data_IF_785980602773
#
_entry.id   IF_785980602773
#
_cell.length_a   1.000
_cell.length_b   1.000
_cell.length_c   1.000
_cell.angle_alpha   90.00
_cell.angle_beta   90.00
_cell.angle_gamma   90.00
#
_symmetry.space_group_name_H-M   'P 1'
#
loop_
_entity.id
_entity.type
_entity.pdbx_description
1 polymer ?
#
# COMPACT_ATOMS: atom_id res chain seq x y z
N UNK A 1 3.80 -7.08 -8.55
CA UNK A 1 3.78 -7.45 -7.11
C UNK A 1 3.58 -7.92 -5.90
N UNK A 2 2.73 -8.73 -5.31
CA UNK A 2 1.94 -9.16 -4.23
C UNK A 2 2.48 -8.91 -3.12
N UNK A 3 2.74 -7.86 -2.06
CA UNK A 3 3.43 -8.35 -0.80
C UNK A 3 2.48 -8.49 0.44
N UNK A 4 2.60 -10.06 0.94
CA UNK A 4 2.33 -10.20 2.08
C UNK A 4 2.62 -10.17 3.30
N UNK A 5 2.90 -9.82 4.74
CA UNK A 5 3.35 -10.00 5.44
C UNK A 5 3.06 -11.20 6.49
N UNK A 6 2.31 -12.22 5.61
CA UNK A 6 2.49 -13.72 6.05
C UNK A 6 3.85 -14.34 5.20
N UNK A 7 4.24 -14.13 4.57
CA UNK A 7 5.54 -14.48 3.63
C UNK A 7 6.83 -13.61 4.37
N UNK A 8 6.78 -12.55 4.68
CA UNK A 8 7.99 -11.50 4.74
C UNK A 8 7.62 -11.84 6.23
N UNK A 9 8.36 -12.81 7.49
CA UNK A 9 8.38 -12.63 8.60
C UNK A 9 9.14 -11.90 9.28
N UNK A 10 8.80 -10.64 9.28
CA UNK A 10 9.63 -9.47 9.72
C UNK A 10 9.69 -9.71 11.60
N UNK A 11 10.49 -9.41 12.34
CA UNK A 11 10.16 -9.24 13.42
C UNK A 11 9.26 -7.81 13.91
N UNK A 12 8.97 -7.77 15.02
CA UNK A 12 8.50 -6.33 15.28
C UNK A 12 9.26 -5.22 15.42
N UNK A 13 9.59 -4.27 14.63
CA UNK A 13 10.44 -3.17 14.23
C UNK A 13 11.55 -2.96 15.35
N UNK A 14 12.94 -2.86 15.60
CA UNK A 14 13.54 -2.24 16.75
C UNK A 14 14.73 -1.40 15.49
N UNK A 15 14.85 -2.12 14.46
CA UNK A 15 16.06 -1.39 13.22
C UNK A 15 15.55 -1.24 11.83
N UNK A 16 15.16 -0.41 11.53
CA UNK A 16 15.13 -0.05 10.26
C UNK A 16 16.09 -0.80 9.07
N UNK A 17 15.47 -0.78 8.05
CA UNK A 17 16.12 -1.34 6.64
C UNK A 17 17.54 -0.13 6.45
N UNK A 18 17.55 1.07 6.93
CA UNK A 18 18.82 2.08 6.39
C UNK A 18 19.64 2.08 7.76
N UNK A 19 19.08 1.37 8.45
CA UNK A 19 20.26 1.48 10.08
C UNK A 19 21.07 -0.12 9.66
N UNK A 20 20.80 -0.66 8.82
CA UNK A 20 21.72 -1.88 8.58
C UNK A 20 23.31 -1.02 7.71
N UNK A 21 24.03 -1.60 7.77
CA UNK A 21 25.29 -1.39 6.49
C UNK A 21 24.58 -1.94 5.23
N UNK A 22 24.94 -1.10 4.04
CA UNK A 22 24.31 -2.03 2.83
C UNK A 22 25.04 -3.22 2.05
N UNK A 23 23.90 -4.49 1.96
CA UNK A 23 23.60 -6.00 1.50
C UNK A 23 23.67 -6.63 3.22
N UNK A 24 23.42 -6.19 4.23
CA UNK A 24 23.88 -6.63 5.72
C UNK A 24 22.49 -6.79 6.61
N UNK A 25 21.43 -6.61 5.72
CA UNK A 25 20.22 -6.66 6.55
C UNK A 25 19.68 -8.05 6.26
N UNK A 26 19.21 -8.54 7.24
CA UNK A 26 17.87 -10.04 6.79
C UNK A 26 17.53 -10.03 5.53
N UNK A 27 18.48 -11.34 4.99
CA UNK A 27 17.68 -11.69 3.57
C UNK A 27 16.44 -11.32 2.99
N UNK A 28 14.88 -11.60 4.24
CA UNK A 28 13.86 -11.44 3.90
C UNK A 28 13.80 -9.91 3.54
N UNK A 29 14.07 -9.08 4.29
CA UNK A 29 14.61 -7.94 4.74
C UNK A 29 14.87 -7.02 3.01
N UNK A 30 16.30 -7.48 2.87
CA UNK A 30 16.90 -7.22 1.51
C UNK A 30 15.97 -7.11 0.14
N UNK A 31 14.95 -8.69 0.09
CA UNK A 31 14.24 -8.67 -0.94
C UNK A 31 13.29 -7.91 -1.16
N UNK A 32 12.59 -7.36 0.16
CA UNK A 32 11.48 -6.68 0.30
C UNK A 32 12.11 -5.16 -0.10
N UNK A 33 12.82 -4.63 0.37
CA UNK A 33 13.68 -3.38 -0.20
C UNK A 33 14.01 -3.46 -1.73
N UNK A 34 14.69 -4.29 -2.20
CA UNK A 34 14.71 -4.69 -3.97
C UNK A 34 13.52 -4.24 -4.47
N UNK A 35 12.39 -4.75 -4.02
CA UNK A 35 10.89 -5.25 -4.85
C UNK A 35 10.45 -3.28 -4.44
N UNK A 36 10.23 -3.09 -3.11
CA UNK A 36 9.52 -1.55 -3.14
C UNK A 36 10.67 -0.63 -3.72
N UNK A 37 11.58 -0.46 -3.91
CA UNK A 37 12.60 0.10 -4.61
C UNK A 37 12.47 0.39 -6.61
N UNK A 38 12.13 -1.18 -6.60
CA UNK A 38 12.21 -0.95 -7.90
C UNK A 38 10.42 -1.21 -8.41
N UNK A 39 9.42 -0.50 -7.25
CA UNK A 39 7.72 -0.36 -7.52
C UNK A 39 7.91 0.80 -8.37
N UNK A 40 6.92 1.18 -9.14
CA UNK A 40 6.34 2.59 -9.62
C UNK A 40 5.47 3.45 -8.73
N UNK A 41 4.74 2.31 -8.20
CA UNK A 41 3.71 2.82 -7.15
C UNK A 41 3.18 1.77 -6.12
N UNK A 42 1.84 2.19 -5.16
CA UNK A 42 1.87 1.39 -4.23
C UNK A 42 0.51 1.30 -4.01
N UNK A 43 0.16 0.02 -4.54
CA UNK A 43 -1.65 -0.01 -3.73
C UNK A 43 -1.86 -1.15 -2.69
N UNK A 44 -2.31 -0.03 -1.32
CA UNK A 44 -2.55 -1.12 -0.04
C UNK A 44 -3.62 -1.55 -0.10
N UNK A 45 -3.90 -2.42 0.48
CA UNK A 45 -4.67 -3.43 0.35
C UNK A 45 -5.06 -3.56 1.68
N UNK A 46 -5.88 -2.90 3.02
CA UNK A 46 -5.86 -3.36 4.44
C UNK A 46 -7.72 -3.18 4.79
N UNK A 47 -7.31 -4.33 5.80
CA UNK A 47 -8.85 -4.60 6.52
C UNK A 47 -8.78 -3.39 7.62
N UNK A 48 -9.71 -3.60 8.37
CA UNK A 48 -9.81 -2.51 9.40
C UNK A 48 -9.96 -3.28 11.15
N UNK A 49 -8.88 -2.85 11.72
CA UNK A 49 -8.86 -3.40 13.32
C UNK A 49 -9.14 -2.54 13.71
N UNK A 50 -10.17 -2.81 14.63
CA UNK A 50 -10.44 -2.11 15.62
C UNK A 50 -10.35 -0.04 15.84
N UNK A 51 -11.03 0.31 14.32
CA UNK A 51 -11.21 1.40 13.82
C UNK A 51 -9.72 2.32 13.19
N UNK A 52 -8.42 0.68 13.24
CA UNK A 52 -6.96 1.75 12.51
C UNK A 52 -6.45 0.96 11.94
N UNK A 53 -5.36 0.47 11.59
CA UNK A 53 -4.31 0.04 10.69
C UNK A 53 -4.02 -0.91 11.29
N UNK A 54 -4.27 -2.02 10.44
CA UNK A 54 -3.83 -3.81 11.14
C UNK A 54 -2.09 -3.18 11.37
N UNK A 55 -1.47 -4.12 12.59
CA UNK A 55 -0.59 -4.02 13.32
C UNK A 55 0.53 -4.99 12.48
N UNK A 56 -0.25 -5.55 11.12
CA UNK A 56 1.13 -6.74 10.53
C UNK A 56 1.54 -5.66 9.42
N UNK A 57 0.44 -4.90 8.81
CA UNK A 57 0.52 -3.69 8.24
C UNK A 57 1.85 -2.52 8.27
N UNK A 58 1.65 -1.77 9.63
CA UNK A 58 2.59 -0.97 9.88
C UNK A 58 3.94 -1.48 10.22
N UNK A 59 3.64 -2.37 11.10
CA UNK A 59 4.64 -3.18 11.43
C UNK A 59 5.61 -3.58 10.07
N UNK A 60 5.26 -3.79 8.72
CA UNK A 60 6.01 -4.04 7.74
C UNK A 60 6.69 -3.01 6.92
N UNK A 61 5.95 -2.18 7.30
CA UNK A 61 5.99 -0.57 6.35
C UNK A 61 6.97 0.26 6.86
N UNK A 62 6.80 -0.21 8.34
CA UNK A 62 7.66 0.98 9.43
C UNK A 62 8.97 0.14 9.29
N UNK A 63 9.29 -0.62 8.64
CA UNK A 63 10.86 -1.30 8.67
C UNK A 63 11.38 -0.84 7.57
N UNK A 64 10.66 0.06 6.49
CA UNK A 64 11.44 1.05 5.26
C UNK A 64 10.97 2.38 5.82
N UNK A 65 11.23 3.23 4.60
CA UNK A 65 11.04 4.73 4.87
C UNK A 65 11.36 5.61 3.44
N UNK A 66 12.65 5.45 2.94
CA UNK A 66 13.30 6.48 1.74
C UNK A 66 12.98 5.62 0.86
N UNK A 67 12.90 3.87 0.70
CA UNK A 67 12.48 2.92 -0.18
C UNK A 67 10.78 3.63 -0.94
N UNK A 68 10.45 4.18 -0.36
CA UNK A 68 8.67 4.35 -1.20
C UNK A 68 9.09 6.27 -1.08
N UNK A 69 10.03 6.64 -1.06
CA UNK A 69 9.69 8.21 -1.29
C UNK A 69 9.11 8.71 -2.80
N UNK A 70 8.29 9.53 -3.14
CA UNK A 70 8.30 10.32 -4.66
C UNK A 70 7.50 9.16 -5.27
N UNK A 71 6.99 7.85 -4.67
CA UNK A 71 5.85 7.45 -5.58
C UNK A 71 4.56 6.96 -5.11
N UNK A 72 3.35 7.11 -6.25
CA UNK A 72 2.04 7.27 -5.64
C UNK A 72 1.44 5.95 -5.05
N UNK A 73 0.61 6.30 -4.03
CA UNK A 73 0.07 5.06 -3.51
C UNK A 73 -1.49 5.19 -3.58
N UNK A 74 -2.11 4.06 -3.65
CA UNK A 74 -3.72 3.68 -3.42
C UNK A 74 -4.09 3.33 -2.61
N UNK A 75 -5.32 3.40 -1.79
CA UNK A 75 -5.86 2.60 -0.66
C UNK A 75 -7.15 2.25 -1.58
N UNK A 76 -7.17 0.10 -1.03
CA UNK A 76 -7.84 -0.32 -1.13
C UNK A 76 -8.43 -0.68 0.42
N UNK A 77 -9.79 -0.57 0.84
CA UNK A 77 -9.67 -1.07 2.21
C UNK A 77 -11.08 -1.99 2.18
N UNK A 78 -11.38 -2.71 3.15
CA UNK A 78 -12.47 -3.48 3.16
C UNK A 78 -12.65 -3.76 4.90
N UNK A 79 -13.98 -4.09 5.46
CA UNK A 79 -14.37 -5.10 6.49
C UNK A 79 -15.47 -5.70 6.70
N UNK A 80 -16.01 -6.57 7.51
CA UNK A 80 -16.91 -7.33 7.59
C UNK A 80 -18.12 -6.44 7.55
N UNK A 81 -18.08 -5.16 8.22
CA UNK A 81 -19.26 -4.52 8.75
C UNK A 81 -19.36 -3.54 7.30
N UNK A 82 -20.34 -2.62 7.09
CA UNK A 82 -21.00 -1.85 6.00
C UNK A 82 -19.62 -0.72 5.76
N UNK A 83 -19.18 -0.13 7.12
CA UNK A 83 -18.42 0.69 6.91
C UNK A 83 -17.18 0.52 5.66
N UNK A 84 -16.91 -0.73 5.21
CA UNK A 84 -15.67 -0.79 3.64
C UNK A 84 -14.41 -0.72 4.67
N UNK A 85 -13.94 -0.41 5.91
CA UNK A 85 -12.66 0.16 6.61
C UNK A 85 -12.08 1.43 6.32
N UNK A 86 -13.55 1.95 5.91
CA UNK A 86 -12.68 3.84 5.65
C UNK A 86 -12.15 4.55 6.58
N UNK A 87 -12.48 3.86 7.97
CA UNK A 87 -12.06 4.95 9.49
C UNK A 87 -10.01 4.39 9.26
N UNK A 88 -9.82 3.30 8.97
CA UNK A 88 -8.60 2.84 8.65
C UNK A 88 -7.67 3.46 7.73
N UNK A 89 -8.72 3.33 6.62
CA UNK A 89 -7.97 4.46 5.26
C UNK A 89 -7.79 6.22 5.66
N UNK A 90 -8.90 6.67 6.33
CA UNK A 90 -8.25 8.09 6.50
C UNK A 90 -7.08 7.96 7.86
N UNK A 91 -6.11 7.08 8.24
CA UNK A 91 -5.45 7.30 8.75
C UNK A 91 -4.26 6.82 8.09
N UNK A 92 -4.60 5.56 7.38
CA UNK A 92 -3.56 5.53 6.20
C UNK A 92 -3.07 6.27 5.55
N UNK A 93 -4.23 7.22 5.12
CA UNK A 93 -3.67 8.83 3.93
C UNK A 93 -2.54 9.48 4.84
N UNK A 94 -2.71 9.70 6.03
CA UNK A 94 -1.46 10.87 7.03
C UNK A 94 -0.63 9.42 7.40
N UNK A 95 -0.44 8.14 7.34
CA UNK A 95 0.49 7.20 7.29
C UNK A 95 1.53 7.42 5.98
N UNK A 96 0.79 7.37 5.08
CA UNK A 96 1.60 6.95 3.60
C UNK A 96 2.46 8.02 3.40
N UNK A 97 1.24 9.83 3.88
CA UNK A 97 1.96 10.80 3.27
C UNK A 97 3.33 11.14 4.19
N UNK A 98 3.45 10.43 5.18
CA UNK A 98 4.78 10.51 5.96
C UNK A 98 5.26 9.98 5.49
N UNK A 99 5.27 8.50 4.81
CA UNK A 99 6.13 7.65 4.25
C UNK A 99 6.80 8.40 2.95
N UNK A 100 6.33 9.32 2.80
CA UNK A 100 6.57 10.46 1.36
C UNK A 100 5.73 9.92 0.10
N UNK A 101 4.90 8.91 0.58
CA UNK A 101 4.05 8.77 -0.70
C UNK A 101 2.94 9.21 -0.91
N UNK A 102 2.88 10.48 -1.96
CA UNK A 102 1.60 11.05 -2.38
C UNK A 102 0.26 9.47 -2.43
N UNK A 103 -0.87 10.26 -1.90
CA UNK A 103 -2.09 9.27 -2.21
C UNK A 103 -3.08 9.59 -2.98
N UNK A 104 -3.21 8.76 -3.94
CA UNK A 104 -4.31 9.41 -5.15
C UNK A 104 -5.67 9.45 -3.99
N UNK A 105 -6.53 10.48 -4.83
CA UNK A 105 -7.35 11.01 -4.39
C UNK A 105 -9.00 9.67 -4.22
N UNK A 106 -9.23 8.62 -5.14
CA UNK A 106 -10.22 7.85 -4.65
C UNK A 106 -9.31 6.82 -4.10
N UNK A 107 -10.98 6.47 -3.28
CA UNK A 107 -10.38 5.17 -2.42
C UNK A 107 -11.66 4.17 -2.39
N UNK A 108 -10.93 2.93 -2.93
CA UNK A 108 -12.14 1.84 -3.10
C UNK A 108 -12.38 1.30 -1.88
N UNK A 109 -13.92 1.05 -0.92
CA UNK A 109 -13.86 0.55 0.18
C UNK A 109 -14.70 -0.79 -0.28
N UNK A 110 -14.63 -1.66 0.44
CA UNK A 110 -15.48 -3.14 0.50
C UNK A 110 -16.13 -3.49 1.80
N UNK A 111 -17.68 -2.67 2.07
CA UNK A 111 -18.38 -3.00 2.95
C UNK A 111 -19.15 -4.91 2.56
N UNK A 112 -18.81 -5.40 3.60
CA UNK A 112 -19.72 -6.42 4.07
C UNK A 112 -18.70 -7.54 2.95
N UNK A 113 -16.92 -7.72 2.92
CA UNK A 113 -16.85 -8.18 1.87
C UNK A 113 -16.77 -9.58 1.98
N UNK A 114 -17.28 -10.35 2.62
CA UNK A 114 -17.78 -11.63 2.55
C UNK A 114 -18.62 -12.11 1.48
N UNK A 115 -19.24 -11.14 1.02
CA UNK A 115 -20.80 -11.02 0.04
C UNK A 115 -20.25 -10.37 -0.96
N UNK A 116 -18.97 -9.62 -0.90
CA UNK A 116 -18.44 -8.72 -2.21
C UNK A 116 -18.07 -9.86 -3.60
N UNK A 117 -17.40 -10.60 -3.76
CA UNK A 117 -16.83 -11.91 -4.38
C UNK A 117 -17.25 -13.12 -4.18
N UNK A 118 -17.52 -13.83 -4.99
CA UNK A 118 -17.51 -15.04 -5.19
C UNK A 118 -16.46 -15.83 -4.82
N UNK A 119 -16.83 -17.48 -4.82
CA UNK A 119 -15.23 -18.05 -4.24
C UNK A 119 -14.21 -18.61 -5.63
N UNK A 120 -14.61 -17.85 -6.54
CA UNK A 120 -13.28 -17.57 -7.52
C UNK A 120 -12.67 -16.13 -7.54
N UNK A 121 -13.11 -15.46 -6.80
CA UNK A 121 -12.58 -13.74 -6.88
C UNK A 121 -13.84 -12.90 -7.94
N UNK A 122 -14.48 -13.63 -8.44
CA UNK A 122 -15.91 -12.50 -9.33
C UNK A 122 -16.50 -11.47 -8.38
N UNK A 123 -16.24 -10.08 -9.05
CA UNK A 123 -17.03 -9.31 -8.39
C UNK A 123 -18.95 -9.67 -8.22
N UNK A 124 -19.57 -9.48 -6.98
CA UNK A 124 -20.83 -10.40 -7.25
C UNK A 124 -22.03 -8.76 -7.09
N UNK A 125 -20.99 -7.73 -7.18
CA UNK A 125 -21.85 -6.29 -7.65
C UNK A 125 -21.25 -5.71 -8.35
N UNK A 126 -22.58 -5.06 -9.28
CA UNK A 126 -22.43 -4.36 -10.44
C UNK A 126 -21.30 -3.23 -10.61
N UNK A 127 -21.12 -2.39 -9.26
CA UNK A 127 -20.11 -1.12 -9.03
C UNK A 127 -19.18 -1.44 -8.95
N UNK A 128 -18.40 -2.84 -8.26
CA UNK A 128 -17.04 -3.17 -8.18
C UNK A 128 -16.29 -2.96 -9.51
N UNK A 129 -16.59 -3.30 -10.46
CA UNK A 129 -16.01 -2.93 -11.92
C UNK A 129 -15.74 -1.66 -11.98
N UNK A 130 -16.93 -0.59 -12.11
CA UNK A 130 -16.45 0.45 -12.63
C UNK A 130 -15.72 0.94 -11.39
N UNK A 131 -15.74 0.85 -10.52
CA UNK A 131 -15.37 1.58 -9.27
C UNK A 131 -14.00 1.13 -9.73
N UNK A 132 -13.51 -0.01 -9.15
CA UNK A 132 -11.89 -0.60 -9.40
C UNK A 132 -11.36 -0.11 -10.84
N UNK A 133 -12.01 0.29 -11.96
CA UNK A 133 -11.67 0.62 -13.19
C UNK A 133 -11.11 2.22 -13.09
N UNK A 134 -12.42 2.97 -12.28
CA UNK A 134 -11.87 4.36 -12.10
C UNK A 134 -10.74 4.38 -11.50
N UNK A 135 -10.39 3.85 -10.13
CA UNK A 135 -9.46 3.99 -9.31
C UNK A 135 -7.96 3.12 -9.97
N UNK A 136 -7.63 3.32 -10.84
CA UNK A 136 -6.71 2.15 -11.32
C UNK A 136 -6.60 2.89 -12.16
N UNK A 137 -7.42 4.12 -13.23
CA UNK A 137 -7.23 4.60 -14.60
C UNK A 137 -5.73 6.23 -13.72
N UNK A 138 -6.92 6.29 -12.47
CA UNK A 138 -6.51 7.35 -11.55
C UNK A 138 -5.56 7.34 -10.79
N UNK A 139 -4.61 5.96 -10.62
CA UNK A 139 -3.81 5.65 -9.96
C UNK A 139 -2.49 5.70 -11.11
N UNK A 140 -3.22 4.75 -12.34
CA UNK A 140 -1.70 4.85 -13.23
C UNK A 140 -1.41 6.06 -13.54
N UNK A 141 -2.27 7.00 -13.76
CA UNK A 141 -2.04 8.50 -14.49
C UNK A 141 -0.96 9.30 -13.27
N UNK A 142 -1.09 8.97 -11.61
CA UNK A 142 0.21 10.12 -11.01
C UNK A 142 1.13 8.31 -11.30
N UNK A 143 1.11 7.46 -11.20
CA UNK A 143 2.16 6.65 -11.42
C UNK A 143 3.19 7.01 -12.77
N UNK A 144 2.69 7.40 -14.18
CA UNK A 144 3.21 8.32 -14.69
C UNK A 144 4.04 9.13 -14.66
N UNK A 145 2.88 10.27 -14.53
CA UNK A 145 3.37 11.51 -14.09
C UNK A 145 4.34 11.64 -12.91
N UNK A 146 4.50 11.09 -12.05
CA UNK A 146 5.64 10.90 -10.98
C UNK A 146 6.53 10.17 -11.08
N UNK A 147 6.67 9.08 -12.67
CA UNK A 147 7.32 8.16 -12.57
C UNK A 147 8.49 9.18 -13.50
N UNK A 148 7.59 10.16 -14.87
CA UNK A 148 8.23 10.76 -15.81
C UNK A 148 8.82 12.58 -14.94
N UNK A 149 8.25 12.62 -13.84
CA UNK A 149 8.90 13.45 -13.07
C UNK A 149 10.73 13.45 -11.92
N UNK A 150 10.48 11.79 -11.78
CA UNK A 150 11.85 11.49 -11.39
C UNK A 150 13.01 11.06 -12.87
N UNK A 151 12.27 10.24 -13.49
CA UNK A 151 12.91 10.16 -15.11
C UNK A 151 13.87 11.33 -15.12
N UNK A 152 13.02 12.66 -15.39
CA UNK A 152 13.60 13.83 -15.86
C UNK A 152 14.06 14.92 -15.19
N UNK A 153 13.67 15.08 -13.43
CA UNK A 153 14.05 16.08 -12.91
C UNK A 153 15.09 15.35 -11.37
N UNK A 154 15.19 14.06 -11.77
CA UNK A 154 15.77 13.57 -10.18
C UNK A 154 14.09 13.46 -8.95
N UNK A 155 14.96 12.95 -7.93
CA UNK A 155 14.31 13.42 -6.53
C UNK A 155 14.67 14.51 -5.73
N UNK A 156 14.49 15.30 -4.75
CA UNK A 156 14.18 16.09 -4.26
C UNK A 156 15.35 16.21 -2.97
N UNK A 157 15.47 15.06 -2.67
CA UNK A 157 16.34 14.02 -1.59
C UNK A 157 16.51 12.53 -1.72
#
# INVERSE_FOLDING_TARGET
DLIDPLEYKLPLLDWMYKEYEHGKAPGPMEKLADKIRNAEGFIIVSGEYNHSIPPALTNLMDHFLEEYFFRPSGIVCYSAGRFGGVRSAMQLRAFLAEMGMPTISSLLPFGAVQDAFDGEGNPLMDYIDPEASRFLDEFEWYVKALGDARDKYGTPF
#
